data_IF_386135263926
#
_entry.id   IF_386135263926
#
_cell.length_a   1.000
_cell.length_b   1.000
_cell.length_c   1.000
_cell.angle_alpha   90.00
_cell.angle_beta   90.00
_cell.angle_gamma   90.00
#
_symmetry.space_group_name_H-M   'P 1'
#
loop_
_entity.id
_entity.type
_entity.pdbx_description
1 polymer ?
#
# COMPACT_ATOMS: atom_id res chain seq x y z
N UNK A 1 -0.28 -9.88 10.55
CA UNK A 1 -0.39 -11.44 11.22
C UNK A 1 -0.77 -12.42 9.93
N UNK A 2 -1.76 -12.20 9.28
CA UNK A 2 -2.28 -13.38 8.48
C UNK A 2 -1.20 -13.26 7.07
N UNK A 3 -1.04 -12.34 6.62
CA UNK A 3 0.24 -12.59 5.40
C UNK A 3 1.59 -12.34 5.74
N UNK A 4 2.10 -11.62 6.54
CA UNK A 4 3.36 -11.27 7.29
C UNK A 4 3.56 -12.50 8.44
N UNK A 5 2.47 -12.90 9.49
CA UNK A 5 3.46 -13.69 10.50
C UNK A 5 3.62 -12.86 11.18
N UNK A 6 3.71 -11.57 11.38
CA UNK A 6 3.86 -10.65 12.19
C UNK A 6 2.73 -10.26 13.27
N UNK A 7 3.03 -9.58 14.72
CA UNK A 7 2.24 -8.24 15.17
C UNK A 7 3.47 -7.44 14.64
N UNK A 8 2.27 -6.27 14.42
CA UNK A 8 2.18 -4.66 13.84
C UNK A 8 1.55 -3.72 14.78
N UNK A 9 2.94 -2.74 15.58
CA UNK A 9 2.19 -1.93 15.93
C UNK A 9 1.52 -1.00 15.26
N UNK A 10 0.42 -0.32 14.93
CA UNK A 10 -0.05 0.77 14.01
C UNK A 10 0.05 2.06 14.96
N UNK A 11 0.96 2.60 13.75
CA UNK A 11 0.75 4.28 13.72
C UNK A 11 0.12 4.90 13.56
N UNK A 12 0.27 6.42 12.99
CA UNK A 12 -0.44 6.84 12.04
C UNK A 12 -1.43 6.98 10.82
N UNK A 13 -2.73 6.91 10.62
CA UNK A 13 -3.23 7.10 8.91
C UNK A 13 -2.55 8.14 8.15
N UNK A 14 -1.41 7.79 7.00
CA UNK A 14 -1.16 8.16 6.09
C UNK A 14 -1.43 8.68 4.76
N UNK A 15 -2.20 7.84 4.58
CA UNK A 15 -3.47 8.02 3.49
C UNK A 15 -4.74 7.54 3.42
N UNK A 16 -5.48 7.87 2.87
CA UNK A 16 -6.61 7.32 2.35
C UNK A 16 -6.82 7.68 0.92
N UNK A 17 -7.19 6.27 0.29
CA UNK A 17 -7.77 6.47 -1.20
C UNK A 17 -8.49 5.74 -1.54
N UNK A 18 -9.30 6.45 -2.97
CA UNK A 18 -10.52 5.60 -3.56
C UNK A 18 -9.69 4.98 -4.66
N UNK A 19 -10.68 3.45 -5.07
CA UNK A 19 -10.29 3.08 -6.05
C UNK A 19 -11.61 3.23 -6.70
N UNK A 20 -12.23 3.74 -7.90
CA UNK A 20 -13.63 3.64 -8.61
C UNK A 20 -12.87 2.85 -9.50
N UNK A 21 -12.90 1.43 -10.30
CA UNK A 21 -12.47 0.73 -11.04
C UNK A 21 -13.30 1.27 -12.40
N UNK A 22 -13.77 1.75 -13.01
CA UNK A 22 -14.90 2.33 -14.17
C UNK A 22 -13.61 3.43 -15.18
N UNK A 23 -12.85 4.37 -14.09
CA UNK A 23 -12.10 4.74 -14.36
C UNK A 23 -10.12 4.85 -14.31
N UNK A 24 -10.28 3.34 -14.05
CA UNK A 24 -8.59 3.10 -14.02
C UNK A 24 -8.63 1.68 -15.29
N UNK A 25 -7.38 1.29 -15.39
CA UNK A 25 -6.91 0.43 -16.51
C UNK A 25 -7.86 -0.50 -16.43
N UNK A 26 -8.41 -1.41 -15.78
CA UNK A 26 -9.50 -2.51 -15.60
C UNK A 26 -10.99 -1.88 -15.65
N UNK A 27 -11.16 -0.98 -15.68
CA UNK A 27 -13.02 -1.10 -16.18
C UNK A 27 -13.74 -1.82 -16.69
N UNK A 28 -13.08 -2.75 -17.85
CA UNK A 28 -13.62 -3.55 -18.30
C UNK A 28 -14.14 -4.94 -17.25
N UNK A 29 -13.19 -5.23 -15.97
CA UNK A 29 -13.33 -5.95 -15.20
C UNK A 29 -13.93 -5.69 -13.80
N UNK A 30 -13.71 -4.47 -13.54
CA UNK A 30 -14.18 -3.89 -12.08
C UNK A 30 -14.61 -2.40 -12.68
N UNK A 31 -15.31 -2.24 -13.58
CA UNK A 31 -16.72 -1.69 -13.74
C UNK A 31 -17.25 -0.88 -12.47
N UNK A 32 -18.07 -1.74 -11.38
CA UNK A 32 -19.11 -1.38 -10.67
C UNK A 32 -18.25 -1.34 -9.20
N UNK A 33 -16.76 -1.82 -9.44
CA UNK A 33 -16.04 -1.38 -7.75
C UNK A 33 -15.58 -0.08 -7.49
N UNK A 34 -15.75 0.16 -6.28
CA UNK A 34 -15.79 1.06 -5.30
C UNK A 34 -14.88 0.54 -3.91
N UNK A 35 -13.58 1.14 -4.08
CA UNK A 35 -13.20 0.95 -2.61
C UNK A 35 -12.55 1.68 -1.94
N UNK A 36 -12.76 1.96 -0.95
CA UNK A 36 -12.21 2.90 -0.17
C UNK A 36 -10.24 2.20 0.68
N UNK A 37 -9.36 2.63 0.94
CA UNK A 37 -8.53 2.34 1.20
C UNK A 37 -7.91 2.65 2.31
N UNK A 38 -7.46 2.52 3.39
CA UNK A 38 -6.50 3.11 4.36
C UNK A 38 -5.22 2.87 4.72
N UNK A 39 -4.06 3.27 5.08
CA UNK A 39 -3.23 3.19 4.49
C UNK A 39 -2.33 3.47 5.77
N UNK A 40 -1.48 3.52 6.93
CA UNK A 40 -0.96 3.07 8.14
C UNK A 40 0.15 2.83 8.11
N UNK A 41 1.33 3.62 8.56
CA UNK A 41 2.58 3.54 8.94
C UNK A 41 2.51 2.81 10.20
N UNK A 42 3.22 1.52 10.12
CA UNK A 42 3.37 1.11 11.01
C UNK A 42 4.77 0.55 11.79
N UNK A 43 4.88 -0.27 12.38
CA UNK A 43 6.36 -1.01 12.87
C UNK A 43 6.25 -2.57 13.32
N UNK A 44 6.73 -3.23 12.80
CA UNK A 44 7.16 -4.57 13.14
C UNK A 44 7.55 -4.71 13.98
N UNK A 45 6.91 -5.81 15.29
CA UNK A 45 7.60 -6.25 16.65
C UNK A 45 9.04 -6.89 16.94
N UNK A 46 9.31 -7.91 15.43
CA UNK A 46 10.65 -8.87 15.34
C UNK A 46 10.71 -8.49 13.79
N UNK A 47 11.64 -9.65 13.19
CA UNK A 47 12.48 -10.14 12.35
C UNK A 47 12.12 -11.45 11.92
N UNK A 48 11.32 -12.24 12.14
CA UNK A 48 11.14 -13.58 11.79
C UNK A 48 9.90 -12.83 11.15
N UNK A 49 9.27 -12.97 9.70
CA UNK A 49 8.91 -13.54 8.95
C UNK A 49 8.12 -14.85 8.62
N UNK A 50 7.29 -14.89 8.82
CA UNK A 50 7.00 -16.89 8.65
C UNK A 50 5.53 -16.50 8.76
N UNK A 51 4.28 -16.16 6.97
CA UNK A 51 2.83 -15.92 6.79
C UNK A 51 2.09 -17.06 7.50
N UNK A 52 0.88 -17.13 8.00
CA UNK A 52 0.12 -17.54 8.63
C UNK A 52 -0.79 -18.12 7.68
N UNK A 53 -0.92 -17.26 6.81
CA UNK A 53 -2.46 -17.49 5.93
C UNK A 53 -2.01 -16.47 4.55
N UNK A 54 -0.99 -16.71 3.81
CA UNK A 54 -0.53 -15.48 2.86
C UNK A 54 -1.81 -15.69 1.39
N UNK A 55 -1.91 -14.47 0.96
CA UNK A 55 -2.79 -14.27 -0.08
C UNK A 55 -2.25 -15.32 -1.38
N UNK A 56 -3.37 -15.56 -1.89
CA UNK A 56 -3.30 -16.73 -3.10
C UNK A 56 -2.30 -16.65 -4.34
N UNK A 57 -1.77 -15.63 -4.12
CA UNK A 57 -0.50 -14.89 -4.87
C UNK A 57 0.54 -14.12 -4.51
N UNK A 58 0.92 -14.18 -3.25
CA UNK A 58 1.67 -13.95 -2.23
C UNK A 58 3.05 -14.83 -2.32
N UNK A 59 4.09 -14.88 -2.72
CA UNK A 59 5.24 -15.69 -3.22
C UNK A 59 5.99 -15.40 -2.22
N UNK A 60 6.67 -14.59 -1.84
CA UNK A 60 7.47 -13.96 -0.78
C UNK A 60 7.02 -12.27 -0.23
N UNK A 61 7.93 -12.03 0.80
CA UNK A 61 8.51 -10.46 1.07
C UNK A 61 9.78 -9.79 1.47
N UNK A 62 9.51 -8.86 0.88
CA UNK A 62 11.19 -7.89 0.67
C UNK A 62 10.66 -6.63 1.31
N UNK A 63 11.76 -6.41 2.35
CA UNK A 63 11.43 -5.20 2.44
C UNK A 63 12.68 -4.47 1.51
N UNK A 64 11.47 -2.98 1.23
CA UNK A 64 12.07 -1.99 0.03
C UNK A 64 12.87 -1.05 0.56
N UNK A 65 13.64 -0.17 -0.08
CA UNK A 65 14.10 0.91 0.16
C UNK A 65 13.43 2.21 -0.14
N UNK A 66 12.85 3.05 0.65
CA UNK A 66 11.48 4.42 0.32
C UNK A 66 12.10 4.78 -0.92
N UNK A 67 13.50 4.86 -1.33
CA UNK A 67 14.01 5.86 -2.19
C UNK A 67 14.17 4.71 -3.63
N UNK A 68 13.62 3.38 -3.24
CA UNK A 68 13.46 2.71 -4.85
C UNK A 68 12.64 2.50 -5.13
N UNK A 69 11.04 2.76 -4.55
CA UNK A 69 9.78 3.02 -5.00
C UNK A 69 9.40 2.84 -5.89
N UNK A 70 9.86 4.13 -7.01
CA UNK A 70 10.16 4.56 -8.00
C UNK A 70 10.51 3.44 -8.99
N UNK A 71 11.00 2.32 -8.89
CA UNK A 71 11.96 1.42 -9.82
C UNK A 71 10.97 -0.05 -9.36
N UNK A 72 10.27 -0.47 -8.25
CA UNK A 72 9.55 -1.35 -8.21
C UNK A 72 7.96 -1.36 -8.62
N UNK A 73 7.48 -2.28 -8.90
CA UNK A 73 5.95 -2.30 -9.25
C UNK A 73 5.58 -2.62 -8.40
N UNK A 74 5.36 -1.36 -7.55
CA UNK A 74 4.75 -1.24 -6.34
C UNK A 74 2.92 -0.58 -7.26
N UNK A 75 1.59 -1.19 -6.12
CA UNK A 75 0.35 -1.09 -6.81
C UNK A 75 -0.26 0.19 -5.84
N UNK A 76 -0.96 0.48 -5.85
CA UNK A 76 -1.26 1.57 -6.78
C UNK A 76 0.39 2.48 -7.33
N UNK A 77 0.27 2.58 -8.73
CA UNK A 77 1.50 3.63 -9.38
C UNK A 77 1.76 4.58 -8.56
N UNK A 78 0.42 5.41 -8.65
CA UNK A 78 0.58 6.67 -7.92
C UNK A 78 1.06 7.22 -6.85
N UNK A 79 1.02 6.19 -5.36
CA UNK A 79 0.80 6.22 -4.49
C UNK A 79 2.77 5.82 -4.16
N UNK A 80 3.04 5.77 -5.22
CA UNK A 80 5.05 5.81 -4.86
C UNK A 80 5.38 6.78 -4.75
N UNK A 81 5.01 7.98 -5.39
CA UNK A 81 5.23 9.38 -5.18
C UNK A 81 4.62 10.11 -4.01
N UNK A 82 3.55 9.67 -3.20
CA UNK A 82 3.16 10.06 -2.13
C UNK A 82 4.18 9.69 -0.87
N UNK A 83 4.12 8.50 -1.02
CA UNK A 83 5.10 7.69 0.32
C UNK A 83 6.44 8.43 -0.02
N UNK A 84 7.13 8.14 -0.82
CA UNK A 84 8.59 9.22 -1.02
C UNK A 84 8.46 10.57 -0.68
N UNK A 85 7.51 11.31 -1.03
CA UNK A 85 6.97 12.98 -0.44
C UNK A 85 7.05 12.91 1.11
N UNK A 86 6.11 12.09 1.81
CA UNK A 86 5.83 11.80 3.01
C UNK A 86 6.56 11.45 3.59
N UNK A 87 7.91 10.69 3.53
CA UNK A 87 9.01 9.97 4.17
C UNK A 87 10.06 11.06 3.95
N UNK A 88 10.33 11.94 2.48
CA UNK A 88 11.18 12.93 2.66
C UNK A 88 10.69 14.10 3.70
N UNK A 89 9.39 14.42 4.33
CA UNK A 89 9.11 15.00 4.55
C UNK A 89 8.15 16.59 4.37
N UNK A 90 8.44 16.04 3.08
CA UNK A 90 7.28 16.81 1.81
C UNK A 90 5.62 16.97 2.49
N UNK A 91 5.03 18.36 2.53
CA UNK A 91 3.38 18.51 2.29
C UNK A 91 2.83 17.29 1.95
N UNK A 92 2.29 16.26 2.27
CA UNK A 92 1.45 15.38 1.36
C UNK A 92 0.00 15.56 1.75
N UNK A 93 -0.86 15.45 0.71
CA UNK A 93 -2.19 15.37 1.75
C UNK A 93 -2.83 14.06 2.24
N UNK A 94 -3.43 13.82 3.50
CA UNK A 94 -3.77 12.32 3.81
C UNK A 94 -5.52 11.77 2.86
N UNK A 95 -6.06 12.78 2.71
CA UNK A 95 -6.82 12.29 1.16
C UNK A 95 -6.43 11.98 -0.16
N UNK A 96 -6.06 11.54 -0.98
CA UNK A 96 -5.23 10.90 -2.15
C UNK A 96 -6.65 11.17 -3.10
N UNK A 97 -8.07 11.12 -2.74
CA UNK A 97 -8.80 10.87 -4.10
C UNK A 97 -9.01 9.23 -5.04
N UNK A 98 -9.09 9.86 -5.91
CA UNK A 98 -9.43 8.57 -6.58
C UNK A 98 -8.16 8.20 -7.22
N UNK A 99 -7.02 7.36 -7.25
CA UNK A 99 -5.91 7.26 -7.43
C UNK A 99 -5.32 5.91 -7.65
N UNK A 100 -4.91 5.73 -9.15
CA UNK A 100 -4.37 3.96 -9.63
C UNK A 100 -2.60 3.89 -9.66
#
# INVERSE_FOLDING_TARGET
>A
MEEIGQVVEIGELIFIREYIGKNHEYAASDFNAHQVEYYFACKTKGTNIQPINPDRYQTGIEWVPIKDLMEKRLYPKEMRKYLINHFNGEKTPIYLGDIN
#
